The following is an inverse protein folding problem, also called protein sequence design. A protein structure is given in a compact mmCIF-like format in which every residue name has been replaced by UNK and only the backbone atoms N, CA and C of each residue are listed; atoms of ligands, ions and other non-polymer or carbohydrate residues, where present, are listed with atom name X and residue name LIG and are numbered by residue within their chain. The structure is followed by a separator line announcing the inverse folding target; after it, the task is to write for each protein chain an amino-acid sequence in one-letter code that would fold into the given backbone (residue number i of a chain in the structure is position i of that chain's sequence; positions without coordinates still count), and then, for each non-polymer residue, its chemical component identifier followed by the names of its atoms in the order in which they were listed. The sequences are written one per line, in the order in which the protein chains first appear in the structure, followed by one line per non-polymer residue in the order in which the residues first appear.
data_IF_658700322711
#
_entry.id   IF_658700322711
#
_cell.length_a   1.000
_cell.length_b   1.000
_cell.length_c   1.000
_cell.angle_alpha   90.00
_cell.angle_beta   90.00
_cell.angle_gamma   90.00
#
_symmetry.space_group_name_H-M   'P 1'
#
loop_
_entity.id
_entity.type
_entity.pdbx_description
1 polymer ?
#
# COMPACT_ATOMS: atom_id res chain seq x y z
N UNK A 1 12.71 6.81 -19.37
CA UNK A 1 11.75 7.61 -19.24
C UNK A 1 12.19 9.22 -17.97
N UNK A 2 11.85 10.25 -18.49
CA UNK A 2 12.61 11.62 -17.41
C UNK A 2 11.80 11.54 -16.38
N UNK A 3 12.55 12.03 -15.19
CA UNK A 3 12.67 12.56 -13.98
C UNK A 3 11.10 13.61 -14.65
N UNK A 4 10.04 13.34 -13.65
CA UNK A 4 8.75 14.06 -13.50
C UNK A 4 9.22 15.40 -13.45
N UNK A 5 8.56 16.68 -13.73
CA UNK A 5 9.01 17.73 -13.72
C UNK A 5 7.78 18.73 -12.86
N UNK A 6 8.52 19.56 -11.92
CA UNK A 6 7.30 20.29 -11.23
C UNK A 6 7.03 20.98 -12.33
N UNK A 7 5.34 21.40 -12.05
CA UNK A 7 4.38 22.29 -13.02
C UNK A 7 4.79 23.69 -11.93
N UNK A 8 5.04 24.79 -13.03
CA UNK A 8 5.12 26.21 -12.63
C UNK A 8 3.68 26.67 -11.85
N UNK A 9 3.90 27.88 -10.73
CA UNK A 9 2.71 28.40 -10.76
C UNK A 9 1.56 27.44 -9.55
N UNK A 10 1.35 26.23 -8.91
CA UNK A 10 0.95 25.36 -8.65
C UNK A 10 0.39 25.66 -7.48
N UNK A 11 0.43 27.06 -7.02
CA UNK A 11 0.30 27.82 -5.88
C UNK A 11 0.58 27.20 -4.27
N UNK A 12 -0.81 26.08 -3.74
CA UNK A 12 0.11 25.33 -2.75
C UNK A 12 -0.45 24.05 -2.94
N UNK A 13 -0.84 23.56 -4.52
CA UNK A 13 -0.64 22.34 -4.47
C UNK A 13 0.90 21.98 -5.28
N UNK A 14 0.94 20.67 -5.07
CA UNK A 14 2.33 20.17 -5.93
C UNK A 14 1.81 19.29 -6.91
N UNK A 15 2.04 19.68 -7.89
CA UNK A 15 1.99 19.16 -9.54
C UNK A 15 3.40 18.45 -10.21
N UNK A 16 3.29 17.20 -10.92
CA UNK A 16 4.39 16.98 -11.65
C UNK A 16 4.04 16.59 -12.61
N UNK A 17 4.45 16.47 -13.71
CA UNK A 17 4.20 16.36 -14.98
C UNK A 17 5.49 15.04 -15.51
N UNK A 18 5.21 13.78 -15.93
CA UNK A 18 6.27 13.09 -16.67
C UNK A 18 5.87 12.56 -17.79
N UNK A 19 6.19 13.44 -18.97
CA UNK A 19 5.50 13.38 -20.62
C UNK A 19 6.02 12.74 -21.32
N UNK A 20 5.29 11.62 -21.63
CA UNK A 20 6.04 10.43 -22.51
C UNK A 20 5.57 10.84 -24.16
N UNK A 21 6.57 11.38 -24.77
CA UNK A 21 7.08 11.44 -25.80
C UNK A 21 7.35 10.75 -27.03
N UNK A 22 7.60 9.58 -26.57
CA UNK A 22 8.47 8.43 -27.52
C UNK A 22 7.46 7.70 -28.29
N UNK A 23 5.88 7.45 -27.44
CA UNK A 23 5.27 5.92 -27.88
C UNK A 23 4.30 6.99 -29.03
N UNK A 24 3.63 8.25 -28.13
CA UNK A 24 2.99 8.67 -29.43
C UNK A 24 1.26 8.28 -28.87
N UNK A 25 1.52 7.52 -28.16
CA UNK A 25 0.06 6.49 -27.79
C UNK A 25 -1.21 7.64 -26.85
N UNK A 26 -2.20 8.28 -27.19
CA UNK A 26 -3.03 9.26 -26.42
C UNK A 26 -3.46 8.59 -25.20
N UNK A 27 -2.58 7.94 -24.47
CA UNK A 27 -2.61 7.56 -22.86
C UNK A 27 -2.24 8.51 -22.24
N UNK A 28 -2.61 8.66 -20.69
CA UNK A 28 -2.36 8.70 -19.88
C UNK A 28 -2.29 8.23 -18.69
N UNK A 29 -1.81 8.04 -17.69
CA UNK A 29 -2.22 8.06 -15.55
C UNK A 29 -2.13 9.83 -15.23
N UNK A 30 -3.46 9.66 -13.86
CA UNK A 30 -3.24 11.05 -13.30
C UNK A 30 -2.99 10.05 -12.39
N UNK A 31 -2.44 10.37 -11.53
CA UNK A 31 -2.43 10.02 -9.71
C UNK A 31 -2.61 11.48 -8.72
N UNK A 32 -3.93 11.85 -8.16
CA UNK A 32 -3.95 12.75 -7.26
C UNK A 32 -4.42 12.06 -5.52
N UNK A 33 -3.48 12.56 -5.27
CA UNK A 33 -3.43 12.54 -3.54
C UNK A 33 -3.64 13.68 -2.61
N UNK A 34 -5.17 13.35 -2.25
CA UNK A 34 -5.58 14.54 -1.02
C UNK A 34 -5.73 14.22 0.23
N UNK A 35 -4.71 14.92 0.67
CA UNK A 35 -3.94 14.83 2.07
C UNK A 35 -4.28 15.85 3.04
N UNK A 36 -4.36 15.21 4.61
CA UNK A 36 -4.50 16.18 5.64
C UNK A 36 -3.31 15.82 6.59
N UNK A 37 -3.07 17.31 7.61
CA UNK A 37 -2.43 17.21 8.45
C UNK A 37 -2.51 15.66 9.18
N UNK A 38 -3.29 15.40 9.99
CA UNK A 38 -3.66 14.25 11.01
C UNK A 38 -3.55 13.02 9.52
N UNK A 39 -3.21 12.84 8.50
CA UNK A 39 -3.61 11.64 7.75
C UNK A 39 -5.00 10.97 8.13
N UNK A 40 -4.71 9.28 7.81
CA UNK A 40 -5.26 8.49 8.10
C UNK A 40 -4.60 7.41 9.02
N UNK A 41 -4.21 8.16 9.96
CA UNK A 41 -3.14 6.71 10.91
C UNK A 41 -4.15 7.06 12.12
N UNK A 42 -5.03 7.14 12.37
CA UNK A 42 -6.03 6.62 13.65
C UNK A 42 -7.15 5.80 12.76
N UNK A 43 -7.06 4.72 13.87
CA UNK A 43 -7.97 3.53 14.01
C UNK A 43 -9.37 4.10 13.10
N UNK A 44 -9.85 5.07 13.68
CA UNK A 44 -11.28 5.50 13.84
C UNK A 44 -11.13 6.61 12.36
N UNK A 45 -10.36 7.12 11.53
CA UNK A 45 -10.09 7.90 10.42
C UNK A 45 -10.02 7.09 9.56
N UNK A 46 -9.15 5.51 9.67
CA UNK A 46 -9.00 4.77 8.66
C UNK A 46 -10.05 3.80 8.35
N UNK A 47 -10.66 3.50 9.51
CA UNK A 47 -12.22 3.06 9.03
C UNK A 47 -13.27 3.54 8.49
N UNK A 48 -13.33 5.18 8.71
CA UNK A 48 -14.53 5.93 7.95
C UNK A 48 -13.83 6.23 6.92
N UNK A 49 -12.55 6.62 6.86
CA UNK A 49 -12.44 6.62 5.00
C UNK A 49 -12.53 5.55 4.09
N UNK A 50 -12.19 3.99 4.68
CA UNK A 50 -12.77 2.78 4.31
C UNK A 50 -14.12 2.74 3.83
N UNK A 51 -14.90 3.07 4.74
CA UNK A 51 -16.25 2.84 4.51
C UNK A 51 -16.69 4.34 3.50
N UNK A 52 -15.90 5.39 3.66
CA UNK A 52 -16.82 6.14 2.91
C UNK A 52 -16.14 6.14 1.58
N UNK A 53 -14.82 5.25 1.38
CA UNK A 53 -14.18 4.96 -0.09
C UNK A 53 -15.71 3.64 -0.48
N UNK A 54 -16.16 3.28 -0.38
CA UNK A 54 -16.73 1.93 -0.26
C UNK A 54 -18.23 2.77 -0.74
N UNK A 55 -19.19 3.80 0.14
CA UNK A 55 -19.72 4.23 -0.31
C UNK A 55 -19.65 4.72 -2.01
N UNK A 56 -18.76 5.67 -2.05
CA UNK A 56 -17.85 6.46 -3.02
C UNK A 56 -18.34 5.86 -4.37
N UNK A 57 -17.51 4.53 -4.30
CA UNK A 57 -17.67 3.25 -5.40
C UNK A 57 -18.65 2.75 -5.73
N UNK A 58 -19.36 2.63 -4.52
CA UNK A 58 -20.64 2.01 -5.10
C UNK A 58 -21.35 2.99 -5.77
N UNK A 59 -21.28 4.10 -5.81
CA UNK A 59 -22.37 5.62 -6.35
C UNK A 59 -22.02 5.34 -7.58
N UNK A 60 -20.67 5.29 -7.58
CA UNK A 60 -19.79 5.27 -8.78
C UNK A 60 -19.75 4.24 -9.80
N UNK A 61 -20.58 3.02 -9.15
CA UNK A 61 -20.52 1.96 -9.98
C UNK A 61 -21.16 2.02 -11.39
N UNK A 62 -22.51 2.55 -11.66
CA UNK A 62 -23.22 2.76 -12.52
C UNK A 62 -22.69 3.82 -14.12
N UNK A 63 -20.89 4.26 -13.44
CA UNK A 63 -20.29 4.90 -14.41
C UNK A 63 -19.25 4.44 -14.71
N UNK A 64 -19.22 3.15 -14.33
CA UNK A 64 -17.65 2.26 -14.55
C UNK A 64 -17.82 1.85 -15.30
N UNK A 65 -18.76 1.15 -16.22
CA UNK A 65 -19.11 0.45 -17.67
C UNK A 65 -18.45 1.03 -18.38
N UNK A 66 -19.64 2.33 -18.38
CA UNK A 66 -19.82 3.90 -19.68
C UNK A 66 -18.26 4.04 -19.36
N UNK A 67 -17.39 4.42 -18.67
CA UNK A 67 -15.97 4.70 -18.17
C UNK A 67 -15.00 3.65 -19.05
N UNK A 68 -15.50 2.39 -18.63
CA UNK A 68 -14.32 1.35 -19.22
C UNK A 68 -14.87 1.65 -20.84
N UNK A 69 -16.01 1.43 -21.09
CA UNK A 69 -16.06 1.06 -23.07
C UNK A 69 -15.61 3.04 -23.65
N UNK A 70 -15.61 3.76 -22.79
CA UNK A 70 -15.25 4.79 -23.34
C UNK A 70 -13.30 4.82 -23.16
N UNK A 71 -12.48 3.62 -23.01
CA UNK A 71 -11.48 3.42 -22.67
C UNK A 71 -10.79 4.52 -21.34
N UNK A 72 -10.78 4.68 -20.69
CA UNK A 72 -11.04 5.29 -19.29
C UNK A 72 -11.19 4.37 -17.94
N UNK A 73 -10.54 4.49 -16.72
CA UNK A 73 -10.85 3.68 -15.89
C UNK A 73 -10.92 4.80 -14.74
N UNK A 74 -10.79 4.39 -13.57
CA UNK A 74 -11.03 4.93 -12.19
C UNK A 74 -10.74 4.24 -11.10
N UNK A 75 -9.44 4.51 -10.18
CA UNK A 75 -9.78 3.76 -8.52
C UNK A 75 -9.81 4.80 -7.65
N UNK A 76 -10.01 4.32 -6.61
CA UNK A 76 -10.07 5.33 -5.23
C UNK A 76 -9.49 4.44 -3.45
N UNK A 77 -8.41 4.90 -3.76
CA UNK A 77 -7.28 4.20 -2.45
C UNK A 77 -7.58 4.92 -0.85
N UNK A 78 -7.44 4.64 0.20
CA UNK A 78 -6.82 5.19 0.93
C UNK A 78 -5.77 5.05 2.02
N UNK A 79 -4.99 5.06 1.61
CA UNK A 79 -3.40 5.29 2.00
C UNK A 79 -3.44 5.95 3.52
N UNK A 80 -2.43 5.34 4.11
CA UNK A 80 -2.03 6.31 5.60
C UNK A 80 -2.52 7.81 5.41
N UNK A 81 -1.72 8.59 4.25
CA UNK A 81 -1.35 9.89 4.12
C UNK A 81 -2.95 10.71 3.96
N UNK A 82 -4.11 9.58 2.79
CA UNK A 82 -5.09 10.27 2.93
C UNK A 82 -6.06 9.42 1.54
N UNK A 83 -6.80 10.27 1.10
CA UNK A 83 -7.37 9.91 -0.33
C UNK A 83 -6.33 9.59 -1.39
N UNK A 84 -6.26 8.59 -2.43
CA UNK A 84 -5.69 8.81 -3.47
C UNK A 84 -6.94 8.17 -4.61
N UNK A 85 -6.54 8.96 -5.61
CA UNK A 85 -7.61 8.76 -6.90
C UNK A 85 -6.36 8.49 -8.16
N UNK A 86 -6.66 7.31 -9.08
CA UNK A 86 -5.80 7.48 -9.90
C UNK A 86 -6.95 6.93 -11.06
N UNK A 87 -6.89 7.75 -12.32
CA UNK A 87 -7.01 7.92 -13.86
C UNK A 87 -6.20 7.09 -14.60
N UNK A 88 -6.25 6.48 -15.70
CA UNK A 88 -5.87 5.45 -16.72
C UNK A 88 -7.00 5.69 -17.43
N UNK A 89 -6.09 5.20 -19.13
CA UNK A 89 -6.58 5.43 -20.06
C UNK A 89 -6.52 6.60 -21.01
N UNK A 90 -7.56 6.80 -22.01
CA UNK A 90 -7.56 8.08 -23.13
C UNK A 90 -7.81 9.46 -22.49
N UNK A 91 -6.73 10.33 -22.51
CA UNK A 91 -6.30 11.41 -21.99
C UNK A 91 -7.64 12.53 -22.23
N UNK A 92 -8.32 12.37 -23.39
CA UNK A 92 -9.70 13.24 -24.01
C UNK A 92 -10.84 13.46 -22.64
N UNK A 93 -10.65 11.98 -21.72
CA UNK A 93 -11.82 11.98 -21.08
C UNK A 93 -11.71 11.78 -19.55
N UNK A 94 -10.57 11.96 -19.33
CA UNK A 94 -9.62 12.21 -17.76
C UNK A 94 -10.57 13.20 -17.21
N UNK A 95 -10.56 14.70 -17.85
CA UNK A 95 -10.84 15.94 -17.49
C UNK A 95 -12.34 15.96 -16.73
N UNK A 96 -13.26 14.97 -17.38
CA UNK A 96 -14.48 14.75 -17.37
C UNK A 96 -14.47 13.44 -15.80
N UNK A 97 -14.05 12.56 -16.42
CA UNK A 97 -14.57 11.31 -15.12
C UNK A 97 -13.82 11.78 -13.89
N UNK A 98 -12.41 12.80 -13.88
CA UNK A 98 -11.83 13.24 -12.63
C UNK A 98 -13.01 14.41 -11.33
N UNK A 99 -13.80 15.04 -12.80
CA UNK A 99 -14.77 15.77 -12.22
C UNK A 99 -15.88 15.42 -11.14
N UNK A 100 -16.13 14.41 -12.04
CA UNK A 100 -17.14 13.46 -11.52
C UNK A 100 -16.65 12.57 -10.09
N UNK A 101 -15.78 11.68 -10.42
CA UNK A 101 -15.29 11.53 -8.67
C UNK A 101 -15.04 12.49 -8.01
N UNK A 102 -14.39 13.42 -7.71
CA UNK A 102 -14.11 14.53 -7.11
C UNK A 102 -15.32 15.24 -6.49
N UNK A 103 -16.44 15.53 -7.42
CA UNK A 103 -17.82 15.55 -6.89
C UNK A 103 -18.57 14.64 -5.83
N UNK A 104 -18.27 13.62 -6.02
CA UNK A 104 -18.86 12.41 -5.33
C UNK A 104 -17.58 11.79 -4.06
N UNK A 105 -16.55 12.51 -4.16
CA UNK A 105 -15.75 12.35 -2.86
C UNK A 105 -16.18 13.64 -2.09
N UNK A 106 -16.27 14.58 -2.33
CA UNK A 106 -16.27 15.63 -1.20
C UNK A 106 -18.07 15.75 -1.10
N UNK A 107 -18.37 15.33 -2.00
CA UNK A 107 -20.75 15.37 -1.76
C UNK A 107 -21.40 14.73 -1.62
N UNK A 108 -20.86 13.48 -1.76
CA UNK A 108 -21.92 11.99 -1.56
C UNK A 108 -22.35 12.49 -0.69
N UNK A 109 -24.22 12.27 -1.06
CA UNK A 109 -25.30 12.49 0.24
C UNK A 109 -25.60 10.66 0.25
N UNK A 110 -25.27 10.08 2.13
CA UNK A 110 -25.09 8.79 1.88
C UNK A 110 -26.83 8.57 2.08
N UNK A 111 -26.82 7.38 1.04
CA UNK A 111 -28.20 6.41 1.45
C UNK A 111 -28.15 5.49 2.53
N UNK A 112 -29.13 5.46 3.47
CA UNK A 112 -28.86 5.03 4.41
C UNK A 112 -29.11 3.14 4.54
N UNK A 113 -29.80 2.93 3.18
CA UNK A 113 -29.90 1.47 2.95
C UNK A 113 -28.62 0.94 1.88
N UNK A 114 -27.80 1.78 1.71
CA UNK A 114 -26.24 1.56 1.09
C UNK A 114 -25.97 1.21 1.97
N UNK A 115 -25.20 2.10 2.80
CA UNK A 115 -24.73 2.54 4.32
C UNK A 115 -24.87 1.22 5.21
N UNK A 116 -25.77 0.74 5.16
CA UNK A 116 -26.00 -0.66 6.01
C UNK A 116 -25.25 -1.63 5.26
N UNK A 117 -25.86 -1.82 4.11
CA UNK A 117 -25.39 -2.88 3.73
C UNK A 117 -23.70 -2.96 3.23
N UNK A 118 -23.15 -1.73 3.19
CA UNK A 118 -21.48 -1.29 2.97
C UNK A 118 -20.70 -1.74 4.22
N UNK A 119 -21.69 -1.47 5.33
CA UNK A 119 -20.51 -1.61 6.93
C UNK A 119 -20.84 -2.64 7.21
N UNK A 120 -21.96 -3.43 6.39
CA UNK A 120 -22.00 -5.12 7.10
C UNK A 120 -21.28 -5.68 6.13
N UNK A 121 -20.77 -5.24 5.04
CA UNK A 121 -19.78 -6.05 4.20
C UNK A 121 -18.07 -5.93 4.74
N UNK A 122 -17.82 -4.55 5.52
CA UNK A 122 -16.94 -4.31 5.85
C UNK A 122 -16.76 -5.24 6.92
N UNK A 123 -17.75 -5.12 7.80
CA UNK A 123 -17.38 -5.98 9.05
C UNK A 123 -17.21 -7.53 8.70
N UNK A 124 -17.76 -8.18 7.44
CA UNK A 124 -17.95 -9.74 7.58
C UNK A 124 -16.22 -9.66 6.65
N UNK A 125 -16.03 -8.61 5.98
CA UNK A 125 -14.71 -8.62 5.80
C UNK A 125 -13.27 -8.53 6.63
N UNK A 126 -13.54 -7.68 7.54
CA UNK A 126 -12.54 -7.69 9.11
C UNK A 126 -12.66 -9.28 9.71
N UNK A 127 -13.90 -9.47 10.04
CA UNK A 127 -14.03 -10.85 10.71
C UNK A 127 -13.64 -12.15 9.56
N UNK A 128 -13.83 -12.19 8.35
CA UNK A 128 -13.00 -13.32 7.43
C UNK A 128 -11.96 -13.00 7.89
N UNK A 129 -11.29 -11.76 8.32
CA UNK A 129 -9.57 -11.72 8.20
C UNK A 129 -9.14 -12.89 9.43
N UNK A 130 -9.92 -12.99 10.49
CA UNK A 130 -9.50 -14.14 11.48
C UNK A 130 -9.47 -15.50 11.24
N UNK A 131 -9.80 -16.00 9.76
CA UNK A 131 -9.81 -17.06 8.95
C UNK A 131 -8.38 -17.42 8.21
N UNK A 132 -8.28 -15.93 7.99
CA UNK A 132 -7.25 -16.24 7.36
C UNK A 132 -6.09 -17.38 7.16
N UNK A 133 -5.17 -17.97 6.22
CA UNK A 133 -4.27 -18.76 6.56
C UNK A 133 -2.68 -18.03 7.57
N UNK A 134 -2.68 -18.82 8.64
CA UNK A 134 -1.61 -18.76 9.45
C UNK A 134 -0.03 -17.50 9.05
N UNK A 135 0.25 -17.90 8.37
CA UNK A 135 1.26 -17.14 7.70
C UNK A 135 0.86 -15.15 7.13
N UNK A 136 -0.82 -15.27 6.61
CA UNK A 136 -1.06 -13.78 6.29
C UNK A 136 -1.48 -13.26 7.80
N UNK A 137 -1.84 -14.53 8.52
CA UNK A 137 -2.34 -13.43 10.29
C UNK A 137 -0.71 -13.36 10.72
N UNK A 138 0.05 -13.90 10.89
CA UNK A 138 1.51 -13.58 11.02
C UNK A 138 2.43 -12.24 10.35
N UNK A 139 1.87 -12.15 8.99
CA UNK A 139 2.30 -10.76 8.31
C UNK A 139 1.43 -9.23 9.17
N UNK A 140 0.12 -9.78 9.30
CA UNK A 140 -0.71 -8.41 9.99
C UNK A 140 -0.10 -8.01 10.89
N UNK A 141 0.14 -9.56 11.92
CA UNK A 141 0.92 -9.02 12.96
C UNK A 141 2.14 -8.64 13.14
N UNK A 142 2.84 -8.65 12.46
CA UNK A 142 4.56 -8.24 12.07
C UNK A 142 3.65 -6.46 11.45
N UNK A 143 2.93 -6.12 10.49
CA UNK A 143 2.48 -5.16 10.31
C UNK A 143 1.97 -3.80 11.64
N UNK A 144 0.94 -4.67 12.72
CA UNK A 144 0.58 -4.25 13.38
C UNK A 144 1.42 -3.50 14.13
N UNK A 145 3.08 -4.96 14.40
CA UNK A 145 3.63 -4.41 15.70
C UNK A 145 4.70 -2.77 15.07
N UNK A 146 4.70 -2.97 13.73
CA UNK A 146 5.88 -2.35 12.88
C UNK A 146 5.54 -0.73 12.93
N UNK A 147 4.19 -0.85 12.27
CA UNK A 147 3.02 0.70 11.72
C UNK A 147 2.31 0.92 12.70
N UNK A 148 2.46 2.05 13.01
CA UNK A 148 1.49 3.01 13.94
C UNK A 148 -0.08 3.47 13.30
N UNK A 149 0.12 3.08 12.11
CA UNK A 149 -1.14 3.17 11.53
C UNK A 149 -2.05 1.95 10.88
N UNK A 150 -1.39 1.00 11.78
CA UNK A 150 -2.04 -0.84 11.42
C UNK A 150 -2.62 -0.94 12.80
N UNK A 151 -4.09 -1.44 12.39
CA UNK A 151 -4.59 -1.78 13.94
C UNK A 151 -5.18 -3.32 13.49
N UNK A 152 -5.52 -3.88 14.75
CA UNK A 152 -5.84 -5.35 15.11
C UNK A 152 -7.23 -5.35 14.49
N UNK A 153 -7.83 -6.33 13.32
CA UNK A 153 -9.21 -6.48 13.51
C UNK A 153 -9.95 -6.07 14.24
N UNK A 154 -10.18 -6.48 15.62
CA UNK A 154 -11.32 -6.28 16.68
C UNK A 154 -11.14 -4.85 16.68
N UNK A 155 -10.19 -3.79 16.49
CA UNK A 155 -10.16 -1.69 17.02
C UNK A 155 -11.17 -1.55 15.83
N UNK A 156 -10.78 -2.23 14.60
CA UNK A 156 -11.35 -1.57 13.67
C UNK A 156 -13.30 -2.28 13.83
N UNK A 157 -13.13 -3.41 14.29
CA UNK A 157 -14.62 -3.65 14.13
C UNK A 157 -15.13 -2.62 14.98
N UNK A 158 -14.98 -2.65 16.62
CA UNK A 158 -15.45 -1.92 17.58
C UNK A 158 -15.53 -0.34 16.89
N UNK A 159 -14.59 0.21 16.31
CA UNK A 159 -14.88 1.41 15.60
C UNK A 159 -16.17 1.19 14.65
N UNK A 160 -15.91 0.54 13.79
CA UNK A 160 -16.50 0.57 12.80
C UNK A 160 -18.47 0.22 13.63
N UNK A 161 -18.69 -0.46 14.33
CA UNK A 161 -19.77 -0.31 14.99
C UNK A 161 -20.26 0.52 15.83
N UNK A 162 -19.70 2.04 15.67
CA UNK A 162 -19.86 2.98 16.52
C UNK A 162 -20.27 4.02 15.27
N UNK A 163 -19.92 3.59 14.22
CA UNK A 163 -20.02 4.85 12.71
C UNK A 163 -21.55 4.74 12.80
N UNK A 164 -22.37 5.93 12.41
CA UNK A 164 -23.90 6.37 11.60
C UNK A 164 -23.52 7.09 10.00
N UNK A 165 -24.40 7.13 9.39
CA UNK A 165 -24.26 8.75 8.11
C UNK A 165 -24.19 9.26 8.77
N UNK A 166 -24.95 10.03 9.83
CA UNK A 166 -24.42 11.29 10.19
C UNK A 166 -23.27 11.06 10.31
N UNK A 167 -22.81 10.61 11.15
CA UNK A 167 -20.93 10.94 11.86
C UNK A 167 -20.38 10.70 10.51
N UNK A 168 -20.27 9.97 9.98
CA UNK A 168 -19.57 9.74 8.69
C UNK A 168 -19.60 10.80 7.32
N UNK A 169 -21.03 11.50 7.50
CA UNK A 169 -21.38 12.89 6.47
C UNK A 169 -20.57 13.87 7.04
N UNK A 170 -20.57 14.39 8.61
CA UNK A 170 -19.50 15.34 9.42
C UNK A 170 -18.23 15.05 9.06
N UNK A 171 -17.70 13.87 9.26
CA UNK A 171 -15.92 13.97 9.02
C UNK A 171 -16.06 13.77 8.05
N UNK A 172 -16.35 13.38 6.80
CA UNK A 172 -16.51 13.70 5.26
C UNK A 172 -15.82 15.32 5.28
N UNK A 173 -17.15 16.07 5.66
CA UNK A 173 -17.46 17.37 5.59
C UNK A 173 -16.07 18.25 6.24
N UNK A 174 -15.53 17.54 7.27
CA UNK A 174 -14.42 17.92 7.85
C UNK A 174 -13.07 17.82 7.52
N UNK A 175 -13.18 16.33 6.61
CA UNK A 175 -11.54 16.17 5.96
C UNK A 175 -11.74 17.12 4.72
N UNK A 176 -13.04 17.40 4.19
CA UNK A 176 -12.76 17.89 2.40
C UNK A 176 -12.78 19.50 2.33
N UNK A 177 -13.25 19.85 3.89
CA UNK A 177 -12.99 21.37 4.20
C UNK A 177 -11.93 22.23 3.76
N UNK A 178 -10.41 21.21 4.11
CA UNK A 178 -9.85 21.61 2.90
C UNK A 178 -8.62 20.16 3.18
N UNK A 179 -7.85 20.47 2.30
CA UNK A 179 -6.63 19.48 1.71
C UNK A 179 -5.67 19.98 1.08
N UNK A 180 -4.51 19.11 1.15
CA UNK A 180 -3.20 19.12 0.18
C UNK A 180 -3.37 18.75 -0.34
N UNK A 181 -3.05 18.99 -1.53
CA UNK A 181 -3.36 18.08 -3.01
C UNK A 181 -1.43 17.63 -3.46
N UNK A 182 -1.07 16.57 -3.77
CA UNK A 182 0.12 16.25 -4.65
C UNK A 182 -0.57 15.28 -6.05
N UNK A 183 -0.22 15.90 -6.85
CA UNK A 183 -0.22 15.36 -8.20
C UNK A 183 0.58 14.94 -8.90
N UNK A 184 0.54 13.39 -9.97
CA UNK A 184 1.45 13.13 -10.83
C UNK A 184 0.72 12.86 -12.13
N UNK A 185 0.85 13.54 -12.97
CA UNK A 185 0.39 13.19 -14.99
C UNK A 185 1.32 12.25 -15.23
N UNK A 186 1.16 11.23 -15.66
CA UNK A 186 2.38 10.56 -16.21
C UNK A 186 1.33 10.04 -17.78
N UNK A 187 2.25 10.15 -18.81
CA UNK A 187 2.21 9.65 -20.62
C UNK A 187 2.15 10.90 -21.42
N UNK A 188 1.20 10.85 -22.53
CA UNK A 188 0.83 11.83 -23.24
C UNK A 188 0.13 12.53 -23.22
N UNK A 189 0.30 13.66 -22.24
CA UNK A 189 0.00 14.92 -21.51
C UNK A 189 1.33 16.03 -21.63
N UNK A 190 0.65 17.23 -22.53
CA UNK A 190 1.13 18.04 -22.60
C UNK A 190 1.12 19.50 -21.44
N UNK A 191 2.11 20.19 -21.59
CA UNK A 191 2.08 21.06 -19.73
C UNK A 191 0.63 21.75 -20.11
N UNK A 192 -0.04 22.27 -21.15
CA UNK A 192 -1.43 22.67 -21.20
C UNK A 192 -2.25 22.21 -20.72
N UNK A 193 -2.56 20.47 -21.03
CA UNK A 193 -3.18 19.96 -20.55
C UNK A 193 -3.34 19.69 -18.75
N UNK A 194 -1.87 19.36 -18.79
CA UNK A 194 -1.38 19.15 -16.77
C UNK A 194 -2.20 20.67 -16.22
N UNK A 195 -1.55 21.60 -17.12
CA UNK A 195 -2.43 23.04 -16.08
C UNK A 195 -4.01 23.30 -15.72
N UNK A 196 -4.45 22.50 -17.15
CA UNK A 196 -6.32 22.60 -17.42
C UNK A 196 -6.39 21.63 -15.92
N UNK A 197 -5.47 20.73 -15.61
CA UNK A 197 -6.16 19.22 -14.74
C UNK A 197 -5.58 20.32 -13.11
N UNK A 198 -5.19 20.63 -13.20
CA UNK A 198 -4.46 21.78 -12.19
C UNK A 198 -5.27 22.69 -11.75
N UNK A 199 -5.97 23.35 -13.14
CA UNK A 199 -6.91 24.24 -12.86
C UNK A 199 -8.24 24.19 -12.13
N UNK A 200 -8.30 22.85 -12.70
CA UNK A 200 -9.79 21.68 -12.59
C UNK A 200 -9.65 21.41 -10.91
N UNK A 201 -8.52 21.09 -10.30
CA UNK A 201 -8.25 21.06 -9.17
C UNK A 201 -8.72 22.07 -8.04
N UNK A 202 -7.56 23.22 -7.96
CA UNK A 202 -7.99 24.50 -7.62
C UNK A 202 -9.39 24.86 -7.58
N UNK A 203 -10.37 24.74 -8.74
CA UNK A 203 -11.71 25.12 -8.41
C UNK A 203 -12.95 23.86 -7.56
N UNK A 204 -12.22 22.77 -7.77
CA UNK A 204 -12.61 21.98 -6.79
C UNK A 204 -12.30 21.76 -5.34
N UNK A 205 -11.59 22.07 -4.98
CA UNK A 205 -10.67 21.75 -3.88
C UNK A 205 -10.78 23.21 -3.09
N UNK A 206 -10.79 23.50 -1.80
CA UNK A 206 -10.40 24.26 -1.21
C UNK A 206 -8.64 23.40 -0.38
N UNK A 207 -7.65 24.48 -1.37
CA UNK A 207 -6.01 23.70 -1.13
C UNK A 207 -5.13 24.32 0.03
N UNK A 208 -4.55 23.90 0.62
CA UNK A 208 -3.54 24.23 1.68
C UNK A 208 -2.30 23.48 1.54
N UNK A 209 -1.14 24.42 1.89
CA UNK A 209 0.31 23.30 1.58
C UNK A 209 -0.18 22.46 3.21
N UNK A 210 -0.18 21.52 2.80
CA UNK A 210 -0.14 20.37 3.93
C UNK A 210 0.78 19.19 3.27
N UNK A 211 2.19 18.94 4.51
CA UNK A 211 2.48 17.38 4.55
C UNK A 211 1.48 16.74 5.92
N UNK A 212 1.11 15.67 5.02
CA UNK A 212 0.23 14.80 5.61
C UNK A 212 1.26 13.88 6.71
N UNK A 213 0.75 13.69 7.85
CA UNK A 213 1.49 12.27 8.94
C UNK A 213 1.63 11.51 8.23
N UNK A 214 2.89 10.60 8.12
CA UNK A 214 3.37 9.69 7.71
C UNK A 214 3.18 8.71 9.07
N UNK A 215 2.73 7.51 8.74
CA UNK A 215 2.74 6.41 10.01
C UNK A 215 4.13 6.19 10.61
N UNK A 216 4.49 6.23 12.12
CA UNK A 216 5.94 6.02 12.53
C UNK A 216 5.93 4.64 12.30
N UNK A 217 7.50 3.94 12.40
CA UNK A 217 7.99 2.81 11.97
C UNK A 217 8.27 2.76 13.28
N UNK A 218 8.08 1.30 13.79
CA UNK A 218 8.63 1.07 15.50
C UNK A 218 10.34 0.39 15.06
N UNK A 219 11.11 1.21 15.71
CA UNK A 219 12.40 0.33 15.32
C UNK A 219 12.98 -0.55 16.66
N UNK A 220 13.37 -1.77 15.80
CA UNK A 220 13.36 -2.64 16.66
C UNK A 220 14.71 -3.17 17.40
N UNK A 221 15.00 -2.45 18.60
CA UNK A 221 16.19 -2.86 19.82
C UNK A 221 16.97 -4.01 20.30
N UNK A 222 16.40 -5.13 19.43
CA UNK A 222 16.76 -6.55 19.83
C UNK A 222 15.49 -7.70 19.29
N UNK A 223 16.02 -8.74 19.78
CA UNK A 223 15.05 -10.24 19.36
C UNK A 223 13.61 -10.01 20.01
N UNK A 224 12.08 -9.73 19.47
CA UNK A 224 11.73 -9.83 19.93
C UNK A 224 10.65 -11.29 19.17
N UNK A 225 9.84 -11.44 20.17
CA UNK A 225 9.21 -12.98 19.61
C UNK A 225 7.57 -13.00 20.37
N UNK A 226 6.94 -12.74 19.30
CA UNK A 226 5.24 -12.97 19.88
C UNK A 226 4.60 -14.40 19.38
N UNK A 227 4.01 -15.13 19.67
CA UNK A 227 3.06 -16.45 19.69
C UNK A 227 1.86 -16.20 19.61
N UNK A 228 1.47 -16.64 18.50
CA UNK A 228 -0.10 -16.36 18.22
C UNK A 228 -0.70 -17.61 18.16
N UNK A 229 -2.14 -17.55 19.14
CA UNK A 229 -2.76 -18.86 19.11
C UNK A 229 -4.10 -18.65 18.18
N UNK A 230 -3.70 -19.43 17.12
CA UNK A 230 -4.50 -19.40 15.76
C UNK A 230 -5.40 -20.47 15.35
N UNK A 231 -6.51 -20.91 15.27
CA UNK A 231 -7.12 -21.74 14.95
C UNK A 231 -7.24 -22.55 13.70
N UNK A 232 -5.93 -23.23 13.80
CA UNK A 232 -5.62 -23.87 12.36
C UNK A 232 -4.77 -25.07 12.65
N UNK A 233 -4.73 -25.81 11.95
CA UNK A 233 -3.69 -27.48 12.30
C UNK A 233 -2.00 -26.91 11.84
N UNK A 234 -1.87 -25.92 10.60
CA UNK A 234 -0.40 -25.53 10.58
C UNK A 234 -0.31 -24.84 11.51
N UNK A 235 1.15 -25.21 11.60
CA UNK A 235 2.03 -23.97 12.36
C UNK A 235 2.40 -22.85 11.34
N UNK A 236 2.88 -21.78 11.50
CA UNK A 236 3.65 -20.79 10.65
C UNK A 236 4.52 -20.13 11.40
N UNK A 237 5.68 -19.30 10.73
CA UNK A 237 6.90 -18.50 10.97
C UNK A 237 6.46 -17.42 9.94
N UNK A 238 6.61 -16.57 11.18
CA UNK A 238 6.91 -14.95 9.97
C UNK A 238 8.06 -14.47 10.81
N UNK A 239 9.45 -14.12 10.03
CA UNK A 239 10.25 -13.51 10.40
C UNK A 239 10.77 -12.11 9.98
N UNK A 240 10.94 -10.92 10.36
CA UNK A 240 11.34 -10.19 10.22
C UNK A 240 12.91 -9.33 10.85
N UNK A 241 14.04 -9.07 9.53
CA UNK A 241 15.03 -8.44 10.66
C UNK A 241 14.86 -7.50 10.13
N UNK A 242 14.94 -6.04 10.58
CA UNK A 242 14.78 -4.87 10.44
C UNK A 242 16.00 -4.31 9.91
N UNK A 243 16.12 -3.06 8.73
CA UNK A 243 17.42 -2.08 8.46
C UNK A 243 17.64 -1.46 9.70
N UNK A 244 19.36 -1.05 10.08
CA UNK A 244 19.55 -0.18 10.81
C UNK A 244 19.32 1.18 10.67
N UNK A 245 18.72 1.30 9.71
CA UNK A 245 18.32 2.41 9.53
C UNK A 245 17.38 2.43 7.72
N UNK A 246 16.31 3.56 7.96
CA UNK A 246 15.60 3.95 6.11
C UNK A 246 16.77 4.54 5.35
N UNK A 247 18.07 4.39 5.19
CA UNK A 247 18.80 4.97 4.08
C UNK A 247 18.16 4.31 2.85
N UNK A 248 18.32 4.83 1.43
CA UNK A 248 18.19 3.97 -0.04
C UNK A 248 19.33 2.78 0.43
N UNK A 249 20.65 3.18 0.70
CA UNK A 249 21.22 2.43 0.61
C UNK A 249 21.17 1.13 1.24
N UNK A 250 20.76 1.31 2.81
CA UNK A 250 20.26 -0.11 3.44
C UNK A 250 19.39 -0.62 2.84
N UNK A 251 18.07 -0.23 2.08
CA UNK A 251 17.03 -1.05 0.99
C UNK A 251 17.48 -1.66 0.02
N UNK A 252 18.72 -0.87 -0.31
CA UNK A 252 18.78 -1.66 -2.03
C UNK A 252 19.77 -2.63 -1.18
N UNK A 253 20.45 -2.53 -0.09
CA UNK A 253 21.39 -3.74 0.18
C UNK A 253 20.41 -4.71 0.89
N UNK A 254 19.13 -4.75 1.04
CA UNK A 254 18.04 -5.90 1.59
C UNK A 254 17.67 -6.63 0.75
N UNK A 255 17.17 -5.34 -0.50
CA UNK A 255 16.83 -5.90 -1.62
C UNK A 255 17.74 -6.70 -2.36
N UNK A 256 18.78 -6.72 -2.49
CA UNK A 256 20.08 -7.30 -3.20
C UNK A 256 19.95 -8.80 -2.09
N UNK A 257 20.18 -8.71 -1.25
CA UNK A 257 20.41 -10.13 -0.01
C UNK A 257 19.09 -10.76 -0.20
N UNK A 258 18.01 -10.36 -0.07
CA UNK A 258 17.08 -10.57 -0.13
C UNK A 258 16.72 -11.57 -1.64
N UNK A 259 17.31 -11.06 -2.66
CA UNK A 259 17.66 -11.60 -4.24
C UNK A 259 18.36 -12.56 -4.10
N UNK A 260 19.12 -12.60 -3.91
CA UNK A 260 20.62 -13.55 -3.23
C UNK A 260 20.01 -14.83 -2.70
N UNK A 261 19.01 -14.54 -1.51
CA UNK A 261 18.70 -15.34 -0.43
C UNK A 261 17.83 -16.43 -0.88
N UNK A 262 16.54 -15.49 -1.68
CA UNK A 262 15.04 -16.39 -1.78
C UNK A 262 15.26 -17.61 -2.16
N UNK A 263 16.28 -17.76 -3.16
CA UNK A 263 15.81 -19.25 -3.93
C UNK A 263 16.85 -20.42 -3.27
N UNK A 264 17.63 -19.79 -2.41
CA UNK A 264 18.61 -20.86 -1.39
C UNK A 264 17.43 -21.31 -0.22
N UNK A 265 16.87 -20.26 0.16
CA UNK A 265 15.89 -19.99 1.14
C UNK A 265 14.81 -21.14 0.87
N UNK A 266 14.26 -21.19 -0.55
CA UNK A 266 12.76 -21.75 -0.68
C UNK A 266 13.40 -23.62 -1.00
N UNK A 267 14.95 -23.72 -1.86
CA UNK A 267 15.15 -24.76 -1.94
C UNK A 267 15.89 -25.82 -1.02
N UNK A 268 16.51 -25.30 0.05
CA UNK A 268 16.88 -25.71 1.47
C UNK A 268 15.86 -25.87 2.30
N UNK A 269 14.90 -25.11 2.14
CA UNK A 269 13.43 -25.60 3.57
C UNK A 269 12.57 -26.54 2.79
N UNK A 270 12.33 -26.16 1.75
CA UNK A 270 10.67 -26.89 1.13
C UNK A 270 11.16 -27.66 0.28
N UNK A 271 12.18 -27.73 -0.82
CA UNK A 271 12.66 -29.03 -1.56
C UNK A 271 13.07 -29.79 -0.67
N UNK A 272 14.29 -29.57 -0.47
CA UNK A 272 15.43 -30.65 0.90
C UNK A 272 14.74 -31.36 1.57
N UNK A 273 14.53 -30.45 2.86
CA UNK A 273 13.66 -30.57 4.51
C UNK A 273 12.50 -31.06 4.22
N UNK A 274 12.10 -30.57 3.00
CA UNK A 274 10.06 -30.74 2.75
C UNK A 274 9.64 -30.02 4.20
N UNK A 275 9.92 -28.72 4.72
CA UNK A 275 9.47 -27.94 5.72
C UNK A 275 7.87 -27.27 5.92
N UNK A 276 7.78 -27.59 4.46
CA UNK A 276 6.18 -26.31 4.14
C UNK A 276 6.45 -26.30 3.10
N UNK A 277 4.94 -26.09 2.80
CA UNK A 277 3.95 -25.80 1.63
C UNK A 277 4.39 -24.11 1.13
N UNK A 278 3.98 -23.15 2.23
CA UNK A 278 4.69 -21.51 1.44
C UNK A 278 5.96 -21.60 2.27
N UNK A 279 6.93 -21.25 1.63
CA UNK A 279 8.80 -21.05 1.92
C UNK A 279 9.09 -19.61 1.11
N UNK A 280 9.40 -18.60 1.63
CA UNK A 280 9.71 -17.55 0.80
C UNK A 280 10.58 -16.78 2.13
N UNK A 281 11.35 -15.62 1.01
CA UNK A 281 12.35 -15.17 1.54
C UNK A 281 12.26 -13.40 0.17
N UNK A 282 11.72 -12.54 1.65
CA UNK A 282 11.51 -11.36 0.39
C UNK A 282 12.03 -10.13 1.09
N UNK A 283 12.24 -9.19 0.35
CA UNK A 283 12.47 -7.82 1.23
C UNK A 283 11.29 -6.83 1.23
N UNK A 284 10.99 -6.83 2.52
CA UNK A 284 9.82 -5.90 3.34
C UNK A 284 9.93 -4.64 3.40
N UNK A 285 9.21 -3.13 2.71
CA UNK A 285 9.51 -1.91 3.12
C UNK A 285 8.30 -1.53 4.10
N UNK A 286 8.39 -1.06 4.90
CA UNK A 286 7.56 -0.49 5.99
C UNK A 286 8.01 1.36 5.84
N UNK A 287 6.59 2.02 5.08
CA UNK A 287 7.25 3.52 4.79
C UNK A 287 8.46 3.17 4.38
N UNK A 288 9.56 4.06 4.73
CA UNK A 288 11.40 3.77 4.13
C UNK A 288 11.71 2.52 4.70
N UNK A 289 11.63 2.18 5.85
CA UNK A 289 12.54 1.51 6.55
C UNK A 289 12.15 -0.14 5.55
N UNK A 290 13.47 -0.34 5.24
CA UNK A 290 13.25 -1.77 4.72
C UNK A 290 13.57 -3.33 5.96
N UNK A 291 14.35 -4.07 4.80
CA UNK A 291 14.48 -5.06 6.11
C UNK A 291 14.23 -6.48 5.17
N UNK A 292 14.91 -7.60 5.70
CA UNK A 292 14.47 -9.22 5.33
C UNK A 292 13.65 -9.62 6.03
N UNK A 293 12.59 -10.22 5.16
CA UNK A 293 11.02 -11.13 5.55
C UNK A 293 11.33 -12.74 5.47
N UNK A 294 11.07 -13.42 5.96
CA UNK A 294 11.42 -15.05 5.91
C UNK A 294 10.02 -15.71 6.54
N UNK A 295 9.26 -16.44 5.46
CA UNK A 295 8.14 -16.97 6.12
C UNK A 295 7.97 -18.74 5.69
N UNK A 296 7.46 -19.12 6.65
CA UNK A 296 6.95 -20.92 6.29
C UNK A 296 5.82 -21.13 7.04
N UNK A 297 4.85 -21.44 6.51
CA UNK A 297 3.52 -22.28 6.98
C UNK A 297 4.13 -24.19 6.74
N UNK A 298 4.04 -24.89 7.91
CA UNK A 298 4.22 -26.33 7.76
C UNK A 298 2.71 -26.46 8.50
N UNK A 299 2.43 -28.17 7.57
CA UNK A 299 1.28 -28.98 8.20
C UNK A 299 1.62 -30.07 9.13
N UNK A 300 3.46 -29.78 9.24
CA UNK A 300 3.84 -30.78 10.20
C UNK A 300 5.16 -30.83 11.35
N UNK A 301 5.66 -29.32 10.93
CA UNK A 301 6.67 -28.75 11.67
C UNK A 301 5.77 -27.43 12.97
N UNK A 302 6.09 -27.92 14.12
CA UNK A 302 6.06 -26.88 15.14
C UNK A 302 6.35 -25.04 15.22
N UNK A 303 6.27 -24.11 15.49
CA UNK A 303 6.72 -22.70 14.53
C UNK A 303 8.15 -22.29 15.15
N UNK A 304 8.63 -23.19 16.83
CA UNK A 304 9.85 -23.14 17.41
C UNK A 304 10.96 -23.74 16.37
N UNK A 305 10.16 -24.99 15.75
CA UNK A 305 11.28 -25.59 14.90
C UNK A 305 11.73 -24.72 13.34
N UNK A 306 10.69 -24.35 12.83
CA UNK A 306 10.75 -23.19 11.91
C UNK A 306 11.12 -22.14 12.28
N UNK A 307 11.50 -21.71 13.02
CA UNK A 307 12.46 -20.32 13.70
C UNK A 307 13.67 -21.35 13.60
N UNK A 308 13.97 -22.02 14.26
CA UNK A 308 15.30 -23.07 14.63
C UNK A 308 16.10 -23.25 13.27
N UNK A 309 15.44 -23.61 12.06
CA UNK A 309 15.49 -24.03 10.69
C UNK A 309 15.84 -22.71 9.80
N UNK A 310 15.02 -21.67 10.47
CA UNK A 310 15.64 -20.26 9.18
C UNK A 310 16.79 -19.52 9.84
N UNK A 311 17.33 -20.13 11.32
CA UNK A 311 18.38 -19.18 12.26
C UNK A 311 19.68 -20.38 11.58
N UNK A 312 19.40 -21.44 11.95
CA UNK A 312 20.46 -22.26 10.76
C UNK A 312 20.71 -21.86 9.53
N UNK A 313 19.86 -21.73 8.83
CA UNK A 313 20.02 -21.79 7.65
C UNK A 313 20.84 -20.41 7.15
N UNK A 314 20.44 -19.45 7.93
CA UNK A 314 20.82 -17.64 8.05
C UNK A 314 22.53 -17.66 8.43
N UNK A 315 22.62 -18.70 9.71
CA UNK A 315 23.87 -18.63 9.85
C UNK A 315 25.06 -19.98 8.67
N UNK A 316 24.10 -20.46 7.93
CA UNK A 316 24.82 -21.19 6.50
C UNK A 316 24.98 -20.33 5.75
N UNK A 317 24.25 -19.42 5.48
CA UNK A 317 24.31 -17.93 4.56
C UNK A 317 25.35 -16.76 4.75
N UNK A 318 25.92 -16.81 5.96
CA UNK A 318 26.61 -15.89 6.07
C UNK A 318 28.12 -16.64 5.81
N UNK A 319 28.19 -17.66 5.80
CA UNK A 319 29.49 -18.22 5.42
C UNK A 319 29.65 -18.24 3.76
N UNK A 320 28.84 -18.90 3.35
CA UNK A 320 28.39 -19.14 1.75
C UNK A 320 28.35 -17.59 1.29
N UNK A 321 28.02 -16.52 1.30
CA UNK A 321 27.87 -14.89 0.73
C UNK A 321 29.36 -14.71 1.15
N UNK A 322 30.29 -14.68 2.53
CA UNK A 322 31.47 -14.19 2.41
C UNK A 322 32.32 -14.66 1.34
N UNK A 323 31.75 -16.22 1.23
CA UNK A 323 32.63 -16.50 -0.16
C UNK A 323 32.43 -16.75 -0.97
N UNK A 324 31.56 -16.17 -1.67
CA UNK A 324 30.84 -15.33 -3.04
C UNK A 324 31.72 -14.65 -3.74
N UNK A 325 32.10 -15.24 -4.99
CA UNK A 325 32.73 -14.87 -5.79
C UNK A 325 31.98 -13.15 -6.46
N UNK A 326 33.48 -12.28 -6.65
CA UNK A 326 33.00 -10.66 -7.42
C UNK A 326 32.49 -10.88 -8.94
N UNK A 327 32.08 -12.03 -9.67
CA UNK A 327 31.10 -12.60 -10.84
C UNK A 327 29.79 -12.80 -10.18
N UNK A 328 30.01 -13.71 -9.28
CA UNK A 328 28.56 -14.37 -8.90
C UNK A 328 27.73 -12.55 -8.57
N UNK A 329 28.26 -11.97 -7.50
CA UNK A 329 27.76 -11.10 -6.75
C UNK A 329 27.41 -9.91 -8.26
N UNK A 330 28.35 -9.58 -8.91
CA UNK A 330 27.78 -8.95 -9.99
C UNK A 330 27.14 -9.17 -11.01
N UNK A 331 26.58 -10.49 -11.09
CA UNK A 331 25.36 -11.13 -11.90
C UNK A 331 24.36 -10.74 -10.75
N UNK A 332 24.19 -11.08 -9.87
CA UNK A 332 23.26 -10.89 -8.83
C UNK A 332 22.62 -9.49 -8.62
N UNK A 333 23.23 -8.77 -9.04
CA UNK A 333 23.37 -6.74 -9.06
C UNK A 333 22.70 -7.00 -10.16
N UNK A 334 22.78 -7.30 -11.14
CA UNK A 334 22.61 -6.90 -12.88
C UNK A 334 20.83 -7.42 -12.99
N UNK A 335 21.21 -9.20 -12.31
CA UNK A 335 19.66 -9.54 -12.27
C UNK A 335 18.67 -9.08 -11.24
N UNK A 336 19.04 -8.36 -10.46
CA UNK A 336 17.86 -6.94 -9.88
C UNK A 336 17.43 -6.02 -10.46
N UNK A 337 18.95 -5.13 -10.64
CA UNK A 337 18.14 -3.80 -11.88
C UNK A 337 17.37 -4.60 -13.02
N UNK A 338 17.57 -5.42 -13.70
CA UNK A 338 16.77 -6.12 -14.96
C UNK A 338 15.20 -6.07 -14.31
N UNK A 339 14.94 -6.36 -12.88
CA UNK A 339 13.70 -6.48 -12.58
C UNK A 339 13.08 -5.33 -12.01
N UNK A 340 13.53 -3.95 -11.79
CA UNK A 340 13.23 -2.69 -11.51
C UNK A 340 12.89 -1.72 -12.43
#
# INVERSE_FOLDING_TARGET
SNAPEALPDTGPMAFYLAADTEFGVPRAMLHVSLRRPDGLISVADSVRARLYRNLVEDDLNALSYPALLAGVSYGISTPDRGFRISLGGYQDKQSELLQVVLDRLTSLTINPDRFLVLKTELENSLQDSFKNRPFQQGFDRLRQNILSSSWPATDQLAELATVTPEDLSLWRDAYFEQVGVEALAVGNLDMAAAQRIQAQLANSLVITPTAAAAPTVTQIDGPVTEVMDIDHNDASLVFYLQNKDDTLLETAKSNLLGHIIAPEYFSSLRTEQQLGYVVSAFSPEFEQQGGLGFVIQSPSAPAAALHQKTLEFLAGEVTRLADMSAEDYAQNQEGLIAQV
#
